data_IF_382625570111
#
_entry.id   IF_382625570111
#
_cell.length_a   1.000
_cell.length_b   1.000
_cell.length_c   1.000
_cell.angle_alpha   90.00
_cell.angle_beta   90.00
_cell.angle_gamma   90.00
#
_symmetry.space_group_name_H-M   'P 1'
#
loop_
_entity.id
_entity.type
_entity.pdbx_description
1 polymer ?
#
# COMPACT_ATOMS: atom_id res chain seq x y z
N UNK A 1 0.56 34.34 4.90
CA UNK A 1 1.38 33.43 6.00
C UNK A 1 0.39 32.58 6.87
N UNK A 2 -0.01 32.11 6.19
CA UNK A 2 -0.77 30.70 6.89
C UNK A 2 -1.01 29.20 6.56
N UNK A 3 0.31 28.98 5.91
CA UNK A 3 0.57 27.46 5.20
C UNK A 3 1.25 26.92 6.34
N UNK A 4 2.03 27.15 7.16
CA UNK A 4 3.11 26.82 8.04
C UNK A 4 2.51 25.69 8.94
N UNK A 5 0.81 25.31 9.64
CA UNK A 5 0.74 25.05 10.66
C UNK A 5 -0.94 23.65 10.20
N UNK A 6 -0.91 24.04 8.47
CA UNK A 6 -1.52 23.12 8.23
C UNK A 6 -0.75 21.96 7.69
N UNK A 7 0.37 22.11 7.63
CA UNK A 7 1.41 21.04 6.94
C UNK A 7 1.56 20.26 8.21
N UNK A 8 2.10 20.70 9.06
CA UNK A 8 1.99 20.19 10.73
C UNK A 8 0.69 18.81 10.57
N UNK A 9 0.08 19.62 10.68
CA UNK A 9 -1.50 18.30 10.92
C UNK A 9 -1.79 17.51 9.51
N UNK A 10 -1.20 18.02 8.49
CA UNK A 10 -1.61 16.92 6.89
C UNK A 10 -0.30 15.67 7.45
N UNK A 11 0.93 16.26 7.86
CA UNK A 11 2.33 14.98 8.36
C UNK A 11 1.72 14.21 9.66
N UNK A 12 0.97 14.55 10.45
CA UNK A 12 0.86 14.13 11.58
C UNK A 12 -0.20 13.33 11.55
N UNK A 13 -1.42 13.01 10.53
CA UNK A 13 -1.92 12.25 10.34
C UNK A 13 -1.68 10.91 9.49
N UNK A 14 -0.11 11.38 8.52
CA UNK A 14 -0.01 10.90 7.75
C UNK A 14 0.92 9.84 8.60
N UNK A 15 1.39 10.30 10.00
CA UNK A 15 2.29 9.03 10.74
C UNK A 15 1.37 8.23 11.22
N UNK A 16 -0.01 8.84 11.48
CA UNK A 16 -0.49 8.41 12.77
C UNK A 16 -1.74 7.00 11.40
N UNK A 17 -1.82 7.08 9.96
CA UNK A 17 -1.97 6.54 9.17
C UNK A 17 -0.76 5.30 9.00
N UNK A 18 0.50 5.34 9.26
CA UNK A 18 1.39 4.73 8.86
C UNK A 18 1.89 3.28 10.11
N UNK A 19 1.46 4.14 11.71
CA UNK A 19 1.39 3.19 12.48
C UNK A 19 0.36 2.81 12.93
N UNK A 20 -0.80 3.12 12.50
CA UNK A 20 -2.22 2.65 12.80
C UNK A 20 -2.32 1.50 12.42
N UNK A 21 -1.98 1.23 10.53
CA UNK A 21 -1.77 0.07 9.61
C UNK A 21 -0.50 -0.49 9.42
N UNK A 22 0.19 0.09 10.28
CA UNK A 22 1.18 -1.05 10.87
C UNK A 22 2.15 -1.47 9.56
N UNK A 23 2.64 -0.25 8.84
CA UNK A 23 3.65 -0.03 7.95
C UNK A 23 4.91 -0.82 8.21
N UNK A 24 5.55 -1.57 7.17
CA UNK A 24 6.64 -1.86 7.26
C UNK A 24 7.42 -1.19 7.04
N UNK A 25 7.85 0.14 7.96
CA UNK A 25 9.22 0.59 7.72
C UNK A 25 10.38 0.08 8.20
N UNK A 26 11.65 0.64 7.27
CA UNK A 26 12.41 -0.07 7.41
C UNK A 26 13.03 -0.05 9.23
N UNK A 27 14.40 0.37 9.32
CA UNK A 27 14.96 0.71 10.60
C UNK A 27 14.69 1.92 11.40
N UNK A 28 13.84 2.55 10.60
CA UNK A 28 13.14 3.91 10.63
C UNK A 28 11.78 4.34 11.40
N UNK A 29 11.67 5.21 12.07
CA UNK A 29 10.89 5.26 12.84
C UNK A 29 9.58 5.92 11.75
N UNK A 30 8.40 6.22 11.77
CA UNK A 30 7.83 6.83 11.06
C UNK A 30 7.55 8.00 10.93
N UNK A 31 8.03 8.58 12.11
CA UNK A 31 8.51 10.70 11.98
C UNK A 31 9.94 10.69 11.28
N UNK A 32 10.60 9.94 10.93
CA UNK A 32 11.87 10.06 10.04
C UNK A 32 11.68 9.86 8.78
N UNK A 33 10.76 8.43 8.36
CA UNK A 33 10.07 8.46 7.51
C UNK A 33 9.65 9.80 6.46
N UNK A 34 8.79 10.17 7.25
CA UNK A 34 7.42 11.10 6.87
C UNK A 34 8.63 12.08 6.77
N UNK A 35 9.56 12.33 7.66
CA UNK A 35 10.59 13.72 7.49
C UNK A 35 11.09 14.21 6.36
N UNK A 36 11.77 12.48 5.85
CA UNK A 36 12.51 12.22 5.14
C UNK A 36 11.80 12.26 3.80
N UNK A 37 10.34 12.03 3.53
CA UNK A 37 9.52 12.08 2.44
C UNK A 37 9.26 13.86 2.03
N UNK A 38 8.82 14.17 2.98
CA UNK A 38 8.60 15.88 3.01
C UNK A 38 9.82 16.50 2.53
N UNK A 39 11.13 16.34 2.58
CA UNK A 39 12.37 16.96 2.16
C UNK A 39 12.62 16.92 0.43
N UNK A 40 11.53 15.99 -0.34
CA UNK A 40 11.72 15.59 -1.35
C UNK A 40 10.04 16.06 -2.20
N UNK A 41 9.37 15.47 -1.30
CA UNK A 41 7.42 15.93 -1.81
C UNK A 41 7.05 16.86 -0.99
N UNK A 42 6.15 17.44 -2.38
CA UNK A 42 4.95 18.26 -0.98
C UNK A 42 4.29 17.48 -0.08
N UNK A 43 4.04 18.12 1.15
CA UNK A 43 2.95 17.17 1.76
C UNK A 43 2.04 16.93 1.71
N UNK A 44 1.39 17.79 0.75
CA UNK A 44 0.29 17.24 0.22
C UNK A 44 0.15 16.02 -0.17
N UNK A 45 1.01 15.44 -1.08
CA UNK A 45 1.29 14.54 -1.82
C UNK A 45 1.48 13.14 -0.67
N UNK A 46 1.79 13.57 0.33
CA UNK A 46 2.52 12.17 1.63
C UNK A 46 1.13 11.48 1.84
N UNK A 47 0.02 12.02 1.97
CA UNK A 47 -1.37 11.54 2.44
C UNK A 47 -2.14 10.86 1.57
N UNK A 48 -1.96 11.42 0.31
CA UNK A 48 -2.69 10.51 -1.02
C UNK A 48 -2.12 9.23 -1.31
N UNK A 49 -0.36 9.99 -1.17
CA UNK A 49 0.47 8.08 -1.67
C UNK A 49 -0.16 6.85 -0.48
N UNK A 50 0.05 7.55 0.69
CA UNK A 50 -0.16 6.62 1.54
C UNK A 50 -1.42 5.83 1.76
N UNK A 51 -2.53 6.56 1.40
CA UNK A 51 -3.93 6.22 0.81
C UNK A 51 -4.12 5.00 -0.47
N UNK A 52 -3.08 5.20 -1.20
CA UNK A 52 -3.46 4.87 -2.39
C UNK A 52 -2.29 3.40 -2.34
N UNK A 53 -1.36 3.66 -1.48
CA UNK A 53 -0.73 2.01 -0.84
C UNK A 53 -1.54 1.23 -0.33
N UNK A 54 -2.28 1.60 0.86
CA UNK A 54 -3.20 1.37 1.33
C UNK A 54 -4.49 0.38 0.41
N UNK A 55 -5.04 1.13 -0.63
CA UNK A 55 -5.72 0.71 -1.49
C UNK A 55 -5.29 -0.33 -2.67
N UNK A 56 -3.83 -0.14 -2.78
CA UNK A 56 -3.38 -1.30 -3.06
C UNK A 56 -3.02 -2.50 -2.36
N UNK A 57 -3.26 -2.24 -1.57
CA UNK A 57 -2.79 -3.43 -0.01
C UNK A 57 -1.37 -4.09 -0.09
N UNK A 58 -0.73 -2.68 -0.22
CA UNK A 58 0.54 -2.96 0.36
C UNK A 58 1.22 -1.92 1.23
N UNK A 59 1.90 -2.74 2.40
CA UNK A 59 1.82 -1.82 3.77
C UNK A 59 3.54 -1.47 3.94
N UNK A 60 4.54 -1.37 2.40
CA UNK A 60 5.83 -0.95 2.72
C UNK A 60 5.70 0.48 2.53
N UNK A 61 6.53 0.42 3.27
CA UNK A 61 7.36 2.19 2.99
C UNK A 61 7.94 2.50 1.69
N UNK A 62 8.53 1.21 0.77
CA UNK A 62 8.86 1.49 -0.13
C UNK A 62 7.98 1.59 -1.75
N UNK A 63 6.91 0.61 -1.26
CA UNK A 63 5.62 1.28 -2.06
C UNK A 63 4.64 2.54 -2.06
N UNK A 64 5.16 3.08 -0.79
CA UNK A 64 5.23 4.67 -0.63
C UNK A 64 5.51 5.77 -1.72
N UNK A 65 7.00 5.42 -1.34
CA UNK A 65 8.19 5.72 -2.07
C UNK A 65 8.02 5.57 -3.45
N UNK A 66 7.66 4.43 -4.14
CA UNK A 66 7.43 4.38 -5.45
C UNK A 66 6.41 4.87 -6.53
N UNK A 67 5.18 5.30 -5.15
CA UNK A 67 3.85 5.95 -5.95
C UNK A 67 4.41 7.31 -6.13
N UNK A 68 4.95 8.32 -4.65
CA UNK A 68 5.35 9.46 -4.75
C UNK A 68 6.23 9.76 -5.82
N UNK A 69 7.37 8.83 -6.07
CA UNK A 69 8.35 9.00 -7.00
C UNK A 69 7.56 9.02 -8.52
N UNK A 70 6.68 7.83 -8.96
CA UNK A 70 5.80 8.12 -10.26
C UNK A 70 5.08 9.51 -10.06
N UNK A 71 4.49 10.05 -9.12
CA UNK A 71 3.93 11.02 -9.40
C UNK A 71 4.70 12.32 -9.49
N UNK A 72 5.58 11.85 -9.23
CA UNK A 72 7.35 13.29 -9.42
C UNK A 72 7.41 13.09 -10.66
N UNK A 73 7.48 12.33 -11.69
CA UNK A 73 7.89 12.20 -12.95
C UNK A 73 6.53 12.73 -13.74
N UNK A 74 5.98 12.54 -13.27
CA UNK A 74 4.38 12.72 -14.00
C UNK A 74 3.84 14.37 -13.69
N UNK A 75 4.79 15.12 -12.53
CA UNK A 75 4.11 16.47 -11.91
C UNK A 75 2.57 16.40 -11.77
N UNK A 76 2.13 15.39 -11.70
CA UNK A 76 0.49 15.21 -11.08
C UNK A 76 0.49 13.77 -10.22
N UNK A 77 -0.62 14.19 -9.26
CA UNK A 77 -1.31 13.24 -8.24
C UNK A 77 -1.86 12.02 -9.35
N UNK A 78 -1.71 11.07 -9.33
CA UNK A 78 -2.70 9.94 -9.83
C UNK A 78 -3.03 9.05 -8.43
N UNK A 79 -4.14 9.15 -8.42
CA UNK A 79 -4.99 8.45 -7.35
C UNK A 79 -5.91 7.24 -8.04
N UNK A 80 -6.05 6.51 -7.71
CA UNK A 80 -7.08 5.39 -8.27
C UNK A 80 -8.11 5.08 -6.64
N UNK A 81 -8.14 5.28 -5.49
CA UNK A 81 -9.30 5.16 -4.76
C UNK A 81 -10.36 5.67 -4.38
N UNK A 82 -11.48 5.24 -3.83
CA UNK A 82 -12.66 6.29 -4.18
C UNK A 82 -12.37 7.09 -3.22
N UNK A 83 -13.54 8.11 -2.93
CA UNK A 83 -13.69 9.45 -1.58
C UNK A 83 -14.26 8.66 -0.85
N UNK A 84 -15.11 7.59 -1.00
CA UNK A 84 -15.75 6.06 -0.05
C UNK A 84 -14.89 5.66 0.83
N UNK A 85 -13.25 4.95 0.21
CA UNK A 85 -12.72 4.41 0.90
C UNK A 85 -11.87 5.04 1.56
N UNK A 86 -11.33 6.47 1.29
CA UNK A 86 -11.11 7.74 2.11
C UNK A 86 -11.20 7.41 3.13
N UNK A 87 -12.26 7.37 3.09
CA UNK A 87 -13.55 7.88 4.66
C UNK A 87 -13.55 7.05 5.32
N UNK A 88 -13.45 5.57 5.03
CA UNK A 88 -13.51 4.16 5.47
C UNK A 88 -12.31 4.25 6.21
N UNK A 89 -11.16 4.79 5.90
CA UNK A 89 -9.95 4.41 6.33
C UNK A 89 -9.40 5.17 7.62
N UNK A 90 -10.05 6.87 7.31
CA UNK A 90 -9.39 8.01 7.96
C UNK A 90 -10.41 7.71 9.56
N UNK A 91 -11.75 7.46 9.08
CA UNK A 91 -12.71 7.35 9.98
C UNK A 91 -12.51 5.91 10.97
N UNK A 92 -11.73 5.15 10.18
CA UNK A 92 -11.36 3.86 11.30
C UNK A 92 -10.12 4.19 12.35
N UNK A 93 -9.16 4.71 11.73
CA UNK A 93 -8.11 5.39 12.67
C UNK A 93 -8.94 6.45 14.13
N UNK A 94 -9.61 7.19 13.45
CA UNK A 94 -10.32 8.22 14.16
C UNK A 94 -11.08 7.86 15.51
N UNK A 95 -11.47 6.53 15.00
CA UNK A 95 -12.50 5.67 15.92
C UNK A 95 -11.76 5.07 17.03
N UNK A 96 -10.66 4.82 16.23
CA UNK A 96 -9.60 3.87 17.69
C UNK A 96 -8.82 4.73 18.36
N UNK A 97 -8.66 6.03 17.78
CA UNK A 97 -7.93 6.83 18.69
C UNK A 97 -8.91 7.26 20.40
N UNK A 98 -10.16 7.53 19.22
CA UNK A 98 -11.01 7.80 20.55
C UNK A 98 -11.16 6.83 21.63
N UNK A 99 -11.68 5.07 21.20
CA UNK A 99 -11.42 4.54 22.08
C UNK A 99 -10.27 3.90 22.86
N UNK A 100 -9.11 4.19 22.42
CA UNK A 100 -8.13 4.73 23.21
C UNK A 100 -7.71 5.37 24.63
N UNK A 101 -8.44 6.69 24.30
CA UNK A 101 -8.48 7.43 25.50
C UNK A 101 -9.77 7.61 26.04
N UNK A 102 -10.01 6.65 25.68
CA UNK A 102 -11.33 6.21 27.06
C UNK A 102 -11.06 5.11 28.43
N UNK A 103 -9.85 4.58 27.96
CA UNK A 103 -9.56 3.28 28.93
C UNK A 103 -8.72 3.75 30.04
N UNK A 104 -8.55 5.22 30.50
CA UNK A 104 -7.78 5.72 31.68
C UNK A 104 -8.52 6.14 32.81
N UNK A 105 -10.18 5.53 33.02
CA UNK A 105 -10.78 5.23 34.05
C UNK A 105 -11.81 4.53 33.86
N UNK A 106 -11.39 3.22 35.01
CA UNK A 106 -12.31 2.39 35.74
C UNK A 106 -11.10 1.37 36.42
N UNK A 107 -11.03 1.40 37.50
CA UNK A 107 -10.20 0.42 38.27
C UNK A 107 -11.87 0.12 38.84
N UNK A 108 -11.74 -1.08 39.31
CA UNK A 108 -12.87 -1.71 40.26
C UNK A 108 -12.83 -3.35 39.48
N UNK A 109 -12.24 -4.38 40.20
CA UNK A 109 -12.60 -5.52 40.43
C UNK A 109 -14.02 -6.48 39.64
N UNK A 110 -13.29 -7.38 39.09
CA UNK A 110 -14.16 -8.69 38.90
C UNK A 110 -13.58 -9.56 38.22
N UNK A 111 -12.91 -10.76 39.00
CA UNK A 111 -12.75 -12.34 38.19
C UNK A 111 -13.71 -12.80 37.82
N UNK A 112 -14.08 -13.52 37.04
CA UNK A 112 -14.59 -14.63 36.19
C UNK A 112 -13.45 -15.02 35.13
N UNK A 113 -13.16 -16.06 35.42
CA UNK A 113 -13.34 -17.40 35.16
C UNK A 113 -13.09 -17.86 33.43
N UNK A 114 -11.81 -18.72 32.95
CA UNK A 114 -11.63 -19.25 32.07
C UNK A 114 -12.72 -19.55 30.95
N UNK A 115 -12.91 -19.51 29.77
CA UNK A 115 -13.24 -20.41 28.58
C UNK A 115 -12.26 -20.03 27.50
N UNK A 116 -11.03 -20.34 27.05
CA UNK A 116 -10.35 -20.75 26.15
C UNK A 116 -11.16 -21.77 25.33
N UNK A 117 -12.21 -21.38 24.01
CA UNK A 117 -12.40 -21.78 22.80
C UNK A 117 -11.86 -21.62 21.71
N UNK A 118 -10.66 -22.18 21.58
CA UNK A 118 -10.30 -22.09 20.27
C UNK A 118 -10.93 -22.95 19.22
N UNK A 119 -11.42 -22.31 18.52
CA UNK A 119 -12.58 -23.52 17.18
C UNK A 119 -11.50 -23.20 16.20
N UNK A 120 -10.64 -24.21 15.79
CA UNK A 120 -9.64 -24.02 14.74
C UNK A 120 -11.05 -25.15 13.52
N UNK A 121 -10.66 -23.99 12.44
CA UNK A 121 -11.61 -24.73 11.48
C UNK A 121 -11.17 -24.39 10.05
N UNK A 122 -10.76 -25.41 9.11
CA UNK A 122 -10.34 -25.72 7.75
C UNK A 122 -10.38 -24.30 7.09
N UNK A 123 -8.19 -24.75 6.77
CA UNK A 123 -7.44 -24.42 6.10
C UNK A 123 -8.48 -25.46 4.48
N UNK A 124 -9.55 -24.78 3.67
CA UNK A 124 -9.70 -25.46 2.40
C UNK A 124 -9.15 -24.45 0.90
N UNK A 125 -7.81 -24.92 0.93
CA UNK A 125 -7.40 -24.49 -0.89
C UNK A 125 -8.18 -24.49 -1.96
N UNK A 126 -8.70 -23.06 -2.08
CA UNK A 126 -9.51 -22.62 -3.49
C UNK A 126 -8.23 -21.70 -3.86
N UNK A 127 -7.67 -21.99 -5.15
CA UNK A 127 -6.87 -21.03 -6.02
C UNK A 127 -8.15 -20.11 -6.75
N UNK A 128 -7.60 -18.84 -6.63
CA UNK A 128 -8.78 -17.60 -7.68
C UNK A 128 -8.10 -18.23 -9.01
N UNK A 129 -9.06 -18.84 -9.83
CA UNK A 129 -8.64 -19.01 -11.31
C UNK A 129 -9.05 -17.31 -11.76
N UNK A 130 -8.02 -16.66 -11.63
CA UNK A 130 -8.00 -15.56 -12.89
C UNK A 130 -8.47 -15.83 -14.34
N UNK A 131 -9.36 -15.69 -14.61
CA UNK A 131 -9.89 -15.56 -15.83
C UNK A 131 -9.39 -14.34 -16.60
N UNK A 132 -8.31 -14.21 -17.44
CA UNK A 132 -7.45 -13.24 -18.01
C UNK A 132 -8.35 -13.45 -18.78
N UNK A 133 -9.09 -12.50 -19.73
CA UNK A 133 -9.60 -12.32 -21.02
C UNK A 133 -8.05 -11.33 -21.63
N UNK A 134 -7.77 -12.30 -22.24
CA UNK A 134 -5.88 -12.49 -23.26
C UNK A 134 -6.32 -11.67 -24.33
N UNK A 135 -5.95 -10.13 -23.88
CA UNK A 135 -6.03 -8.44 -24.82
C UNK A 135 -5.45 -9.42 -25.44
N UNK A 136 -6.21 -9.00 -27.24
CA UNK A 136 -5.17 -9.71 -28.74
C UNK A 136 -4.36 -8.97 -28.70
N UNK A 137 -3.58 -8.25 -28.00
CA UNK A 137 -2.07 -7.81 -27.78
C UNK A 137 -0.81 -9.06 -28.06
N UNK A 138 -1.03 -9.82 -26.78
CA UNK A 138 -0.57 -10.72 -26.67
C UNK A 138 -0.38 -12.14 -27.38
N UNK A 139 -1.39 -12.25 -28.33
CA UNK A 139 -0.95 -13.07 -29.26
C UNK A 139 -0.28 -12.77 -30.12
N UNK A 140 -0.22 -11.21 -30.72
CA UNK A 140 1.13 -10.70 -31.48
C UNK A 140 2.50 -10.93 -31.46
N UNK A 141 2.63 -11.30 -30.06
CA UNK A 141 4.20 -11.23 -29.59
C UNK A 141 4.89 -12.38 -29.33
N UNK A 142 3.57 -13.31 -29.70
CA UNK A 142 4.04 -15.12 -29.47
C UNK A 142 4.38 -15.44 -31.12
N UNK A 143 4.19 -14.77 -32.81
CA UNK A 143 4.44 -15.07 -33.93
C UNK A 143 5.97 -14.54 -34.12
N UNK A 144 6.60 -13.87 -33.24
CA UNK A 144 7.79 -13.44 -34.05
C UNK A 144 9.22 -14.57 -33.09
N UNK A 145 8.62 -15.27 -32.03
CA UNK A 145 9.79 -15.88 -31.86
C UNK A 145 9.86 -17.56 -32.16
N UNK A 146 9.18 -17.97 -32.88
CA UNK A 146 9.07 -18.98 -33.60
C UNK A 146 9.16 -18.87 -35.38
N UNK A 147 10.39 -18.48 -35.51
CA UNK A 147 11.44 -18.91 -36.65
C UNK A 147 12.92 -19.41 -36.54
N UNK A 148 13.34 -20.67 -36.08
CA UNK A 148 14.51 -21.08 -35.86
C UNK A 148 15.25 -21.05 -37.69
N UNK A 149 15.27 -19.63 -38.40
CA UNK A 149 16.64 -19.83 -39.23
C UNK A 149 17.24 -21.17 -39.41
N UNK A 150 17.31 -21.75 -40.87
CA UNK A 150 18.11 -22.93 -41.06
C UNK A 150 19.31 -22.32 -41.43
N UNK A 151 20.47 -22.84 -40.73
CA UNK A 151 21.77 -22.50 -41.11
C UNK A 151 22.21 -22.91 -42.84
N UNK A 152 22.62 -22.00 -43.71
CA UNK A 152 23.23 -22.38 -44.94
C UNK A 152 24.12 -23.84 -44.96
N UNK A 153 24.02 -24.67 -46.07
CA UNK A 153 24.51 -25.57 -46.28
C UNK A 153 26.05 -25.50 -46.25
N UNK A 154 27.29 -25.80 -45.91
CA UNK A 154 28.23 -25.88 -46.37
C UNK A 154 28.14 -26.72 -48.16
N UNK A 155 28.55 -26.07 -49.22
CA UNK A 155 28.83 -26.42 -50.10
C UNK A 155 30.24 -26.70 -50.40
N UNK A 156 30.26 -28.09 -50.42
CA UNK A 156 32.10 -28.11 -50.37
C UNK A 156 32.34 -27.88 -52.16
N UNK A 157 33.59 -26.96 -52.38
CA UNK A 157 34.05 -26.74 -53.41
C UNK A 157 35.52 -28.00 -53.62
N UNK A 158 35.13 -28.85 -54.68
CA UNK A 158 36.45 -29.81 -55.60
C UNK A 158 35.99 -28.85 -57.32
#
# INVERSE_FOLDING_TARGET
MADDFAVDEGIAKVIVLLKYYGFELALDNAVDVVNNWQQVYPASWLRTAVIEALYRGRYKQISVEEILRSWQKWGKIRQNFDLEFESIICSKVESELLSSSSELSNESDQDIDANIVVSESAIEKESPKLNVAVSETYQKLKAIAADPTPLPAEEEEE
#
